data_IF_518669974424
#
_entry.id   IF_518669974424
#
_cell.length_a   1.000
_cell.length_b   1.000
_cell.length_c   1.000
_cell.angle_alpha   90.00
_cell.angle_beta   90.00
_cell.angle_gamma   90.00
#
_symmetry.space_group_name_H-M   'P 1'
#
loop_
_entity.id
_entity.type
_entity.pdbx_description
1 polymer ?
#
# COMPACT_ATOMS: atom_id res chain seq x y z
N UNK A 1 6.48 25.54 8.02
CA UNK A 1 6.56 24.93 6.58
C UNK A 1 7.48 23.49 6.14
N UNK A 2 7.03 22.05 6.69
CA UNK A 2 7.80 21.49 6.60
C UNK A 2 7.98 20.96 4.77
N UNK A 3 9.21 21.40 4.46
CA UNK A 3 9.17 20.70 3.10
C UNK A 3 8.61 19.21 2.47
N UNK A 4 7.55 19.56 1.59
CA UNK A 4 6.73 18.48 1.18
C UNK A 4 8.14 17.34 0.32
N UNK A 5 9.05 17.52 0.47
CA UNK A 5 9.61 16.25 0.02
C UNK A 5 9.09 14.99 -0.24
N UNK A 6 8.80 14.88 -1.43
CA UNK A 6 7.79 13.54 -2.19
C UNK A 6 9.00 12.00 -2.07
N UNK A 7 8.73 11.41 -2.00
CA UNK A 7 9.28 9.96 -2.24
C UNK A 7 10.56 10.14 -3.26
N UNK A 8 11.83 9.83 -2.89
CA UNK A 8 12.69 9.63 -3.81
C UNK A 8 12.31 9.23 -5.56
N UNK A 9 12.70 9.70 -6.50
CA UNK A 9 11.89 9.33 -8.09
C UNK A 9 12.48 8.29 -8.53
N UNK A 10 13.59 7.81 -7.84
CA UNK A 10 13.81 6.75 -8.23
C UNK A 10 13.51 5.36 -7.69
N UNK A 11 13.34 5.79 -6.96
CA UNK A 11 12.18 4.68 -5.46
C UNK A 11 11.06 4.89 -5.95
N UNK A 12 10.22 5.93 -6.34
CA UNK A 12 9.16 5.64 -7.79
C UNK A 12 9.14 5.08 -8.32
N UNK A 13 10.10 4.90 -9.36
CA UNK A 13 9.93 4.35 -10.34
C UNK A 13 10.61 2.39 -9.94
N UNK A 14 11.06 2.42 -9.25
CA UNK A 14 11.11 1.28 -8.72
C UNK A 14 9.58 0.00 -8.40
N UNK A 15 8.90 1.04 -7.26
CA UNK A 15 7.77 0.97 -6.89
C UNK A 15 6.85 0.62 -7.66
N UNK A 16 6.59 1.28 -8.81
CA UNK A 16 5.98 1.50 -10.24
C UNK A 16 6.15 0.09 -11.31
N UNK A 17 7.57 -0.22 -11.10
CA UNK A 17 8.23 -1.28 -11.57
C UNK A 17 8.02 -2.49 -10.75
N UNK A 18 7.83 -2.50 -9.98
CA UNK A 18 7.42 -3.52 -8.59
C UNK A 18 5.91 -4.12 -8.87
N UNK A 19 5.10 -2.94 -9.37
CA UNK A 19 3.51 -2.92 -9.91
C UNK A 19 3.32 -3.70 -10.91
N UNK A 20 4.24 -3.25 -12.46
CA UNK A 20 4.05 -3.79 -13.45
C UNK A 20 4.65 -5.00 -13.21
N UNK A 21 5.33 -5.51 -12.46
CA UNK A 21 5.58 -7.03 -12.63
C UNK A 21 4.90 -7.82 -11.93
N UNK A 22 4.42 -7.29 -10.68
CA UNK A 22 3.03 -7.89 -10.07
C UNK A 22 1.87 -8.14 -11.14
N UNK A 23 1.67 -7.00 -11.95
CA UNK A 23 0.29 -7.19 -12.96
C UNK A 23 0.44 -8.15 -13.87
N UNK A 24 2.10 -8.39 -15.00
CA UNK A 24 2.29 -9.35 -15.55
C UNK A 24 2.47 -10.88 -14.91
N UNK A 25 2.51 -10.69 -13.57
CA UNK A 25 3.02 -12.35 -13.33
C UNK A 25 2.40 -12.65 -12.54
N UNK A 26 0.83 -12.39 -11.86
CA UNK A 26 -0.55 -12.59 -11.19
C UNK A 26 -1.51 -11.73 -11.54
N UNK A 27 -1.96 -10.89 -12.21
CA UNK A 27 -2.60 -10.07 -12.50
C UNK A 27 -3.37 -10.15 -13.89
N UNK A 28 -3.20 -11.48 -14.14
CA UNK A 28 -3.33 -11.46 -16.00
C UNK A 28 -4.83 -11.51 -15.72
N UNK A 29 -5.26 -10.80 -17.38
CA UNK A 29 -6.52 -10.76 -17.94
C UNK A 29 -7.81 -12.15 -17.45
N UNK A 30 -7.38 -13.32 -17.30
CA UNK A 30 -7.93 -14.33 -16.75
C UNK A 30 -8.08 -14.42 -15.21
N UNK A 31 -7.13 -14.10 -14.55
CA UNK A 31 -7.12 -14.03 -12.76
C UNK A 31 -8.18 -12.90 -12.65
N UNK A 32 -8.04 -11.53 -13.41
CA UNK A 32 -8.96 -10.56 -13.05
C UNK A 32 -10.59 -11.16 -13.13
N UNK A 33 -10.67 -11.78 -13.99
CA UNK A 33 -12.42 -12.02 -14.49
C UNK A 33 -12.64 -13.16 -14.11
N UNK A 34 -11.75 -13.97 -13.31
CA UNK A 34 -11.93 -14.86 -12.24
C UNK A 34 -12.13 -14.48 -10.96
N UNK A 35 -11.45 -13.32 -10.23
CA UNK A 35 -11.48 -12.68 -9.25
C UNK A 35 -12.90 -11.77 -9.53
N UNK A 36 -13.33 -11.57 -9.79
CA UNK A 36 -14.48 -10.49 -10.11
C UNK A 36 -15.44 -11.45 -9.97
N UNK A 37 -15.74 -12.63 -10.63
CA UNK A 37 -16.81 -13.50 -11.07
C UNK A 37 -16.98 -13.87 -9.35
N UNK A 38 -15.85 -14.47 -8.88
CA UNK A 38 -15.86 -14.77 -7.53
C UNK A 38 -16.27 -13.66 -6.49
N UNK A 39 -16.07 -12.72 -6.49
CA UNK A 39 -16.99 -11.23 -5.30
C UNK A 39 -16.19 -11.96 -4.40
N UNK A 40 -14.95 -12.67 -4.20
CA UNK A 40 -14.14 -12.96 -2.85
C UNK A 40 -13.03 -11.45 -2.58
N UNK A 41 -12.46 -11.47 -1.31
CA UNK A 41 -11.64 -10.66 -0.89
C UNK A 41 -10.10 -11.20 -1.41
N UNK A 42 -9.55 -10.73 -1.97
CA UNK A 42 -8.48 -11.77 -2.85
C UNK A 42 -6.91 -11.64 -1.84
N UNK A 43 -7.33 -12.10 -0.24
CA UNK A 43 -6.56 -12.32 0.73
C UNK A 43 -5.01 -13.00 0.04
N UNK A 44 -4.68 -13.97 -0.19
CA UNK A 44 -3.51 -14.26 -0.55
C UNK A 44 -2.55 -13.66 -1.54
N UNK A 45 -3.46 -12.68 -2.29
CA UNK A 45 -2.50 -11.65 -2.73
C UNK A 45 -2.45 -10.22 -2.35
N UNK A 46 -3.36 -9.93 -1.27
CA UNK A 46 -2.62 -8.63 -0.47
C UNK A 46 -1.65 -9.69 0.48
N UNK A 47 -2.07 -10.19 0.92
CA UNK A 47 -0.84 -10.83 2.22
C UNK A 47 0.37 -11.04 1.29
N UNK A 48 0.27 -11.40 0.12
CA UNK A 48 1.63 -11.20 -0.30
C UNK A 48 2.41 -9.79 -1.25
N UNK A 49 1.47 -8.96 -1.73
CA UNK A 49 2.08 -7.45 -1.42
C UNK A 49 2.32 -6.89 -0.04
N UNK A 50 1.81 -7.40 1.16
CA UNK A 50 2.58 -6.61 2.61
C UNK A 50 3.45 -7.27 2.78
N UNK A 51 4.07 -8.69 2.45
CA UNK A 51 4.83 -9.87 2.69
C UNK A 51 6.14 -8.79 2.49
N UNK A 52 7.29 -9.52 3.58
CA UNK A 52 8.60 -8.92 3.72
C UNK A 52 9.11 -8.54 2.21
N UNK A 53 8.73 -9.61 0.83
CA UNK A 53 9.33 -9.67 -0.70
C UNK A 53 8.88 -8.45 -1.16
N UNK A 54 7.81 -7.93 -1.01
CA UNK A 54 7.20 -6.94 -1.77
C UNK A 54 6.93 -5.46 -1.05
N UNK A 55 6.86 -5.47 0.26
CA UNK A 55 6.44 -4.22 1.16
C UNK A 55 5.86 -3.02 0.83
N UNK A 56 4.85 -3.66 -0.30
CA UNK A 56 4.24 -2.03 -0.65
C UNK A 56 3.90 -1.16 0.21
N UNK A 57 2.74 -2.28 1.09
CA UNK A 57 2.31 -0.96 2.63
C UNK A 57 2.85 0.44 2.80
N UNK A 58 4.31 -0.12 3.13
CA UNK A 58 5.28 1.19 3.57
C UNK A 58 5.50 1.90 2.56
N UNK A 59 4.94 2.41 1.48
CA UNK A 59 4.45 3.26 0.51
C UNK A 59 3.78 4.37 1.57
N UNK A 60 3.03 3.69 2.50
CA UNK A 60 1.76 4.45 3.30
C UNK A 60 2.30 4.62 4.42
N UNK A 61 3.48 4.62 5.07
CA UNK A 61 3.91 4.30 6.47
C UNK A 61 5.10 5.36 6.48
N UNK A 62 4.96 6.63 7.21
CA UNK A 62 6.29 7.26 7.88
C UNK A 62 7.43 7.13 7.74
N UNK A 63 8.35 7.69 7.00
CA UNK A 63 10.07 6.79 7.34
C UNK A 63 10.40 7.00 9.10
N UNK A 64 10.14 7.49 9.90
CA UNK A 64 10.07 7.40 11.09
C UNK A 64 9.80 6.01 11.54
N UNK A 65 8.88 5.29 11.13
CA UNK A 65 8.31 3.64 11.15
C UNK A 65 9.14 3.20 10.16
N UNK A 66 9.60 3.48 9.51
CA UNK A 66 10.09 2.56 8.63
C UNK A 66 9.75 2.10 7.09
N UNK A 67 8.77 3.57 6.99
CA UNK A 67 8.12 3.44 5.97
C UNK A 67 9.08 4.24 4.51
N UNK A 68 8.39 4.24 2.82
CA UNK A 68 9.29 5.05 2.68
C UNK A 68 9.12 6.79 2.77
N UNK A 69 7.96 7.13 3.12
CA UNK A 69 7.51 8.56 3.65
C UNK A 69 7.09 9.46 2.59
N UNK A 70 6.02 8.71 1.58
CA UNK A 70 5.51 8.78 0.49
C UNK A 70 4.06 10.28 1.17
N UNK A 71 4.61 11.15 -0.30
CA UNK A 71 3.81 12.61 -0.56
C UNK A 71 2.67 12.14 -1.23
N UNK A 72 2.24 13.35 -1.14
CA UNK A 72 0.52 13.22 -1.65
C UNK A 72 0.62 12.97 -2.74
N UNK A 73 1.16 13.55 -3.70
CA UNK A 73 1.56 13.24 -5.26
C UNK A 73 1.99 11.69 -5.65
N UNK A 74 2.56 11.24 -4.34
CA UNK A 74 3.37 10.03 -4.85
C UNK A 74 2.25 8.88 -4.57
N UNK A 75 1.55 8.98 -3.41
CA UNK A 75 0.48 8.34 -3.12
C UNK A 75 -0.80 8.13 -4.12
N UNK A 76 -1.45 9.97 -4.92
CA UNK A 76 -1.99 9.69 -5.87
C UNK A 76 -1.29 8.88 -7.66
N UNK A 77 -0.06 8.86 -7.72
CA UNK A 77 0.61 8.40 -8.77
C UNK A 77 0.32 6.72 -8.43
N UNK A 78 0.68 5.91 -7.44
CA UNK A 78 1.22 4.97 -6.96
C UNK A 78 -0.48 3.84 -6.90
N UNK A 79 -1.74 4.91 -6.41
CA UNK A 79 -3.10 4.71 -6.58
C UNK A 79 -3.76 4.59 -8.16
N UNK A 80 -3.21 5.35 -8.65
CA UNK A 80 -3.72 5.37 -9.96
C UNK A 80 -3.46 4.23 -10.89
N UNK A 81 -1.92 3.85 -10.50
CA UNK A 81 -1.50 2.79 -11.09
C UNK A 81 -1.75 1.26 -10.96
N UNK A 82 -2.21 1.55 -9.41
CA UNK A 82 -2.82 0.25 -9.06
C UNK A 82 -4.26 -0.26 -9.50
N UNK A 83 -5.43 1.09 -9.70
CA UNK A 83 -6.50 1.08 -10.14
C UNK A 83 -6.52 0.62 -11.54
N UNK A 84 -5.44 1.39 -11.79
CA UNK A 84 -5.00 0.83 -13.92
C UNK A 84 -5.19 -0.90 -13.59
N UNK A 85 -4.26 -1.52 -13.05
CA UNK A 85 -4.21 -2.92 -12.79
C UNK A 85 -5.42 -3.65 -13.10
N UNK A 86 -6.17 -2.86 -11.27
CA UNK A 86 -7.33 -3.83 -11.15
C UNK A 86 -8.22 -2.74 -9.92
N UNK A 87 -8.94 -2.32 -10.11
CA UNK A 87 -9.97 -1.23 -9.32
C UNK A 87 -10.06 -2.42 -7.77
N UNK A 88 -10.09 -3.68 -7.58
CA UNK A 88 -10.53 -4.46 -7.02
C UNK A 88 -9.99 -4.42 -5.87
N UNK A 89 -8.42 -4.66 -6.43
CA UNK A 89 -7.14 -5.22 -5.96
C UNK A 89 -6.73 -3.33 -5.31
N UNK A 90 -7.02 -2.62 -6.54
CA UNK A 90 -6.36 -1.65 -5.54
C UNK A 90 -7.52 -1.12 -4.36
N UNK A 91 -8.63 -1.29 -4.18
CA UNK A 91 -9.66 -0.92 -2.93
C UNK A 91 -9.35 -1.83 -2.13
N UNK A 92 -9.19 -3.06 -2.15
CA UNK A 92 -8.68 -3.90 -1.01
C UNK A 92 -7.17 -3.53 -0.36
N UNK A 93 -6.19 -2.67 -0.97
CA UNK A 93 -5.27 -2.89 -1.00
C UNK A 93 -4.74 -1.24 -0.21
N UNK A 94 -5.49 -0.19 -0.95
CA UNK A 94 -5.15 1.16 -0.37
C UNK A 94 -5.92 1.41 1.29
N UNK A 95 -7.40 0.77 1.41
CA UNK A 95 -7.59 0.77 2.39
C UNK A 95 -7.00 0.23 3.14
N UNK A 96 -6.12 -0.24 3.56
CA UNK A 96 -4.88 -0.12 4.67
C UNK A 96 -4.29 1.00 4.93
N UNK A 97 -3.75 1.48 4.01
CA UNK A 97 -3.43 2.79 3.94
C UNK A 97 -4.55 3.91 4.65
N UNK A 98 -5.65 3.86 4.37
CA UNK A 98 -6.93 4.88 4.86
C UNK A 98 -7.09 4.63 6.43
N UNK A 99 -7.16 3.59 6.76
CA UNK A 99 -6.96 2.44 8.38
C UNK A 99 -5.83 2.70 9.35
N UNK A 100 -4.45 3.55 8.55
CA UNK A 100 -3.79 3.77 9.36
C UNK A 100 -4.04 5.73 9.50
N UNK A 101 -4.61 6.17 8.66
CA UNK A 101 -4.62 7.49 8.44
C UNK A 101 -4.93 8.43 10.08
N UNK A 102 -6.06 7.81 11.23
CA UNK A 102 -6.98 8.23 12.21
C UNK A 102 -5.94 8.14 12.87
N UNK A 103 -4.45 7.27 12.86
CA UNK A 103 -3.16 7.13 14.12
C UNK A 103 -2.42 7.76 13.49
N UNK A 104 -1.87 7.72 12.53
CA UNK A 104 -1.02 9.14 11.87
C UNK A 104 -1.45 10.41 12.58
N UNK A 105 -2.38 10.38 12.12
CA UNK A 105 -2.69 11.72 12.42
C UNK A 105 -3.03 12.76 13.68
N UNK A 106 -3.59 11.86 14.66
CA UNK A 106 -4.10 12.11 15.46
C UNK A 106 -3.78 11.25 17.09
N UNK A 107 -3.19 10.19 16.68
CA UNK A 107 -2.91 9.29 18.00
C UNK A 107 -1.54 10.04 18.81
N UNK A 108 -1.35 9.39 20.04
CA UNK A 108 0.11 10.23 20.68
C UNK A 108 0.77 9.16 20.19
N UNK A 109 2.35 9.58 20.73
CA UNK A 109 3.53 9.34 20.13
C UNK A 109 3.56 7.21 20.88
N UNK A 110 3.50 7.11 21.91
CA UNK A 110 2.93 5.52 22.43
C UNK A 110 2.42 5.04 21.58
N UNK A 111 0.89 5.07 20.57
CA UNK A 111 -0.08 4.99 20.06
C UNK A 111 0.71 4.76 18.69
N UNK A 112 1.45 5.55 17.80
CA UNK A 112 1.88 5.77 16.38
C UNK A 112 2.82 4.34 16.40
N UNK A 113 4.10 5.15 17.84
CA UNK A 113 4.86 3.49 17.75
C UNK A 113 4.28 2.40 17.54
N UNK A 114 3.29 1.74 18.46
CA UNK A 114 2.96 0.45 18.95
C UNK A 114 2.08 0.25 17.94
N UNK A 115 1.42 0.57 17.02
CA UNK A 115 0.15 0.56 15.93
C UNK A 115 0.92 0.78 14.31
N UNK A 116 1.44 1.62 14.29
CA UNK A 116 2.47 2.32 12.85
C UNK A 116 3.39 1.01 12.57
N UNK A 117 4.58 1.00 13.98
CA UNK A 117 5.72 0.10 13.38
C UNK A 117 4.97 -1.10 13.49
N UNK A 118 3.90 -2.07 14.23
CA UNK A 118 3.24 -2.92 13.88
C UNK A 118 3.18 -3.79 12.77
N UNK A 119 2.23 -2.32 11.79
CA UNK A 119 1.78 -2.54 10.42
C UNK A 119 3.15 -2.40 9.52
N UNK A 120 4.15 -1.90 9.81
CA UNK A 120 4.98 -1.72 9.30
C UNK A 120 5.50 -3.04 9.39
N UNK A 121 5.96 -3.68 10.42
CA UNK A 121 6.85 -5.07 10.49
C UNK A 121 6.11 -6.05 9.91
N UNK A 122 5.02 -5.99 10.48
CA UNK A 122 4.35 -7.77 10.56
C UNK A 122 3.37 -7.61 9.27
N UNK A 123 3.27 -6.30 8.26
CA UNK A 123 2.71 -6.26 6.59
C UNK A 123 0.98 -6.50 7.21
N UNK A 124 0.78 -5.92 8.45
CA UNK A 124 -1.05 -6.37 8.66
C UNK A 124 -1.90 -5.87 8.09
N UNK A 125 -2.94 -5.93 7.52
CA UNK A 125 -4.51 -5.52 7.27
C UNK A 125 -5.07 -4.97 7.91
N UNK A 126 -5.40 -3.79 7.87
CA UNK A 126 -5.96 -2.52 8.40
C UNK A 126 -7.62 -1.93 8.12
N UNK A 127 -8.96 -2.16 8.58
CA UNK A 127 -9.74 -1.10 7.85
C UNK A 127 -9.75 0.08 8.59
N UNK A 128 -10.95 0.61 8.07
CA UNK A 128 -11.51 2.03 8.54
C UNK A 128 -12.60 2.08 8.61
N UNK A 129 -13.41 2.42 10.14
CA UNK A 129 -14.81 2.14 10.25
C UNK A 129 -15.37 3.87 11.06
#
# INVERSE_FOLDING_TARGET
MSDQNGMDPEMLSMVLDTINKLEKEKITLETRLEMDKKGEFPKELIDFMLSPEMALHLIFIPAEYGGLGAGAMDIAIVSERLAKMDLAIATSFLAICLGTDPIRVVATPEQKEKFIGRIAEEGLIVAYG
#
